data_IF_529196203370
#
_entry.id   IF_529196203370
#
_cell.length_a   1.000
_cell.length_b   1.000
_cell.length_c   1.000
_cell.angle_alpha   90.00
_cell.angle_beta   90.00
_cell.angle_gamma   90.00
#
_symmetry.space_group_name_H-M   'P 1'
#
loop_
_entity.id
_entity.type
_entity.pdbx_description
1 polymer ?
#
# COMPACT_ATOMS: atom_id res chain seq x y z
N UNK A 1 11.57 -13.10 -6.04
CA UNK A 1 10.33 -12.00 -5.46
C UNK A 1 10.24 -10.61 -4.96
N UNK A 2 9.23 -10.31 -5.36
CA UNK A 2 8.70 -8.53 -5.94
C UNK A 2 7.14 -8.18 -4.90
N UNK A 3 7.50 -7.06 -4.57
CA UNK A 3 6.71 -6.55 -3.93
C UNK A 3 6.22 -5.01 -4.38
N UNK A 4 5.50 -4.43 -4.48
CA UNK A 4 4.47 -3.48 -5.02
C UNK A 4 3.65 -3.00 -4.04
N UNK A 5 4.22 -1.60 -3.89
CA UNK A 5 3.42 -0.42 -2.66
C UNK A 5 2.47 -0.08 -4.19
N UNK A 6 1.09 0.01 -4.10
CA UNK A 6 -0.17 0.15 -4.71
C UNK A 6 -1.01 1.37 -3.82
N UNK A 7 -1.13 2.27 -4.28
CA UNK A 7 -1.57 3.77 -4.14
C UNK A 7 -2.91 3.54 -3.75
N UNK A 8 -3.40 3.38 -4.89
CA UNK A 8 -4.69 3.06 -5.96
C UNK A 8 -5.41 4.14 -5.98
N UNK A 9 -6.64 3.96 -6.41
CA UNK A 9 -7.20 5.25 -7.10
C UNK A 9 -7.26 6.55 -6.49
N UNK A 10 -7.22 7.82 -7.12
CA UNK A 10 -6.94 8.73 -6.48
C UNK A 10 -7.96 9.37 -6.16
N UNK A 11 -9.58 9.26 -6.96
CA UNK A 11 -10.65 9.72 -6.50
C UNK A 11 -11.66 9.41 -6.47
N UNK A 12 -11.68 7.82 -6.38
CA UNK A 12 -12.90 7.09 -5.95
C UNK A 12 -12.56 5.80 -4.52
N UNK A 13 -12.95 5.64 -4.27
CA UNK A 13 -12.67 4.01 -3.06
C UNK A 13 -12.13 2.86 -3.88
N UNK A 14 -11.43 1.97 -3.38
CA UNK A 14 -11.71 1.39 -4.59
C UNK A 14 -10.66 -0.06 -3.27
N UNK A 15 -10.72 -1.19 -3.90
CA UNK A 15 -9.95 -2.32 -2.97
C UNK A 15 -8.68 -2.98 -3.37
N UNK A 16 -7.77 -2.22 -5.09
CA UNK A 16 -6.65 -2.36 -5.89
C UNK A 16 -6.29 -1.48 -5.38
N UNK A 17 -5.80 -1.93 -3.85
CA UNK A 17 -4.23 -0.76 -3.23
C UNK A 17 -4.15 -1.33 -2.18
N UNK A 18 -2.85 -0.84 -1.36
CA UNK A 18 -2.07 -1.76 -0.78
C UNK A 18 -0.73 -2.62 -1.02
N UNK A 19 -0.25 -3.68 -0.22
CA UNK A 19 0.49 -4.09 -0.97
C UNK A 19 0.56 -5.81 -1.55
N UNK A 20 1.12 -5.66 -2.89
CA UNK A 20 1.40 -6.69 -3.32
C UNK A 20 2.61 -7.39 -3.23
N UNK A 21 2.16 -9.04 -3.17
CA UNK A 21 3.57 -10.08 -3.20
C UNK A 21 3.38 -10.56 -4.77
N UNK A 22 4.54 -10.69 -5.46
CA UNK A 22 4.71 -11.40 -6.48
C UNK A 22 5.61 -12.33 -5.91
N UNK A 23 5.68 -14.31 -6.35
CA UNK A 23 6.59 -14.95 -6.45
C UNK A 23 7.16 -15.67 -7.20
N UNK A 24 6.97 -15.21 -8.53
CA UNK A 24 7.09 -15.49 -10.08
C UNK A 24 7.70 -14.62 -10.65
N UNK A 25 7.93 -13.08 -10.05
CA UNK A 25 8.35 -12.34 -10.81
C UNK A 25 7.43 -10.87 -11.41
N UNK A 26 5.90 -10.80 -10.74
CA UNK A 26 5.20 -10.12 -11.51
C UNK A 26 3.88 -11.06 -12.63
N UNK A 27 4.05 -11.80 -12.44
CA UNK A 27 2.75 -12.72 -13.66
C UNK A 27 1.74 -12.69 -12.92
N UNK A 28 1.68 -13.07 -11.60
CA UNK A 28 1.00 -13.18 -10.33
C UNK A 28 1.19 -12.68 -9.22
N UNK A 29 0.05 -11.94 -8.70
CA UNK A 29 -0.07 -11.25 -7.35
C UNK A 29 -0.68 -11.52 -6.35
N UNK A 30 -0.86 -11.30 -4.96
CA UNK A 30 -1.01 -11.86 -3.83
C UNK A 30 -0.83 -10.50 -2.86
N UNK A 31 -2.47 -9.97 -2.71
CA UNK A 31 -2.40 -8.96 -1.94
C UNK A 31 -2.16 -9.17 -0.05
N UNK A 32 -0.96 -9.00 0.02
CA UNK A 32 -0.32 -9.48 1.14
C UNK A 32 -0.72 -7.82 2.71
N UNK A 33 -1.39 -7.09 2.38
CA UNK A 33 -1.39 -6.36 3.06
C UNK A 33 -2.41 -4.88 2.53
N UNK A 34 -3.37 -5.07 3.34
CA UNK A 34 -4.74 -4.05 3.07
C UNK A 34 -5.23 -3.48 4.08
N UNK A 35 -5.56 -2.18 4.02
CA UNK A 35 -6.18 -1.49 5.44
C UNK A 35 -7.62 -1.50 5.10
N UNK A 36 -8.20 -0.47 4.62
CA UNK A 36 -9.34 -0.23 3.69
C UNK A 36 -9.68 0.41 2.49
N UNK A 37 -10.59 0.64 1.84
CA UNK A 37 -10.70 0.98 0.62
C UNK A 37 -10.31 2.50 0.07
N UNK A 38 -9.68 3.41 1.36
CA UNK A 38 -9.30 4.89 1.03
C UNK A 38 -7.68 5.01 1.22
N UNK A 39 -7.26 3.38 1.78
CA UNK A 39 -5.90 3.37 2.63
C UNK A 39 -5.16 2.98 1.43
N UNK A 40 -4.18 3.40 0.55
CA UNK A 40 -3.28 2.46 0.24
C UNK A 40 -1.68 2.65 0.10
N UNK A 41 -0.87 1.79 -0.35
CA UNK A 41 0.83 1.91 0.36
C UNK A 41 1.44 2.57 -0.82
N UNK A 42 2.44 3.19 0.28
CA UNK A 42 3.36 4.50 -0.80
C UNK A 42 4.73 4.26 -0.58
N UNK A 43 5.19 3.47 0.06
CA UNK A 43 6.94 2.88 0.18
C UNK A 43 6.57 1.69 0.84
N UNK A 44 7.76 0.79 0.11
CA UNK A 44 8.28 -0.37 0.72
C UNK A 44 10.05 -0.05 1.27
N UNK A 45 10.27 -0.62 2.17
CA UNK A 45 11.71 -0.94 2.53
C UNK A 45 11.50 -1.84 3.63
N UNK A 46 12.36 -2.91 2.89
CA UNK A 46 13.54 -4.41 3.33
C UNK A 46 14.63 -3.73 4.53
N UNK A 47 14.17 -4.45 5.51
CA UNK A 47 15.25 -4.74 6.60
C UNK A 47 16.85 -4.93 5.82
N UNK A 48 17.69 -4.49 5.67
CA UNK A 48 19.07 -5.17 4.84
C UNK A 48 19.61 -5.94 5.74
N UNK A 49 19.25 -6.34 7.37
CA UNK A 49 20.17 -6.87 7.91
C UNK A 49 19.13 -8.40 7.99
N UNK A 50 17.83 -8.51 7.95
CA UNK A 50 16.52 -9.35 7.87
C UNK A 50 15.26 -9.15 7.43
N UNK A 51 15.99 -9.48 5.55
CA UNK A 51 15.32 -9.81 4.70
C UNK A 51 13.72 -10.19 4.65
N UNK A 52 13.13 -10.82 5.83
CA UNK A 52 11.92 -11.19 6.08
C UNK A 52 11.32 -10.25 6.92
N UNK A 53 11.97 -9.10 6.96
CA UNK A 53 10.95 -8.19 7.45
C UNK A 53 10.84 -6.98 6.69
N UNK A 54 9.97 -6.37 6.05
CA UNK A 54 9.11 -5.57 5.24
C UNK A 54 8.64 -4.15 5.95
N UNK A 55 9.00 -3.59 5.73
CA UNK A 55 8.39 -1.94 6.47
C UNK A 55 7.77 -1.32 5.26
N UNK A 56 6.36 -0.96 5.35
CA UNK A 56 5.18 -0.66 4.78
C UNK A 56 4.75 0.56 5.13
N UNK A 57 5.10 2.08 4.42
CA UNK A 57 4.46 3.31 4.98
C UNK A 57 2.85 3.28 3.84
N UNK A 58 1.50 3.64 4.85
CA UNK A 58 0.14 3.73 4.32
C UNK A 58 -0.03 4.96 4.37
N UNK A 59 -0.99 5.41 3.43
CA UNK A 59 -1.22 6.62 2.92
C UNK A 59 -3.07 6.57 2.90
N UNK A 60 -3.86 7.15 3.66
CA UNK A 60 -5.33 6.91 3.41
C UNK A 60 -5.31 9.10 2.98
N UNK A 61 -5.83 8.68 1.56
CA UNK A 61 -6.07 9.91 0.86
C UNK A 61 -7.43 9.46 -0.04
N UNK A 62 -7.96 10.86 -0.46
CA UNK A 62 -9.45 11.35 -1.34
C UNK A 62 -8.88 12.40 -2.13
N UNK A 63 -9.24 12.58 -3.48
CA UNK A 63 -9.33 13.96 -4.00
C UNK A 63 -10.46 13.87 -4.52
N UNK A 64 -11.27 14.97 -4.43
CA UNK A 64 -12.66 15.04 -5.51
C UNK A 64 -12.57 16.78 -6.02
N UNK A 65 -13.14 17.02 -6.91
CA UNK A 65 -13.25 18.06 -7.34
C UNK A 65 -13.46 19.63 -6.33
N UNK A 66 -13.80 19.67 -5.44
CA UNK A 66 -14.49 20.20 -4.19
C UNK A 66 -13.13 20.06 -2.84
N UNK A 67 -12.29 19.29 -2.89
CA UNK A 67 -11.09 18.99 -1.86
C UNK A 67 -10.61 18.21 -1.83
N UNK A 68 -9.34 17.67 -1.09
CA UNK A 68 -8.39 17.19 -0.90
C UNK A 68 -8.63 16.57 0.45
N UNK A 69 -8.89 15.54 0.96
CA UNK A 69 -8.93 14.28 2.10
C UNK A 69 -7.07 13.74 1.96
N UNK A 70 -6.33 14.40 2.71
CA UNK A 70 -4.41 14.35 2.86
C UNK A 70 -4.44 13.38 3.82
N UNK A 71 -4.78 12.76 4.58
CA UNK A 71 -5.18 12.02 5.76
C UNK A 71 -5.95 11.31 6.39
N UNK A 72 -5.72 10.59 7.31
CA UNK A 72 -6.92 9.95 8.65
C UNK A 72 -6.25 8.49 9.00
N UNK A 73 -7.35 7.75 9.30
CA UNK A 73 -6.41 6.75 10.93
C UNK A 73 -5.89 5.42 9.95
N UNK A 74 -6.29 5.50 8.45
CA UNK A 74 -5.59 4.33 7.96
C UNK A 74 -4.10 4.34 7.96
N UNK A 75 -3.66 6.04 7.83
CA UNK A 75 -2.38 6.32 7.40
C UNK A 75 -1.29 5.83 8.59
N UNK A 76 -0.53 5.04 8.23
CA UNK A 76 0.51 4.83 9.44
C UNK A 76 1.22 4.24 8.90
N UNK A 77 2.62 3.03 9.65
CA UNK A 77 3.72 2.05 9.17
C UNK A 77 3.03 0.71 9.77
N UNK A 78 3.83 0.02 8.99
CA UNK A 78 3.46 -1.40 9.11
C UNK A 78 4.51 -2.54 9.11
N UNK A 79 4.86 -3.40 9.87
CA UNK A 79 6.17 -4.42 9.85
C UNK A 79 5.47 -5.66 9.75
N UNK A 80 6.00 -6.40 9.24
CA UNK A 80 5.82 -8.05 9.37
C UNK A 80 6.74 -8.87 10.01
#
# INVERSE_FOLDING_TARGET
MVFVAALGNLWKDSEERGVFRSRDGGDTWEKVLYVDPYTGAVDLVMDPSDPNTLYAATYQRLRRAWGFNGGGPGSGIYKT
#
